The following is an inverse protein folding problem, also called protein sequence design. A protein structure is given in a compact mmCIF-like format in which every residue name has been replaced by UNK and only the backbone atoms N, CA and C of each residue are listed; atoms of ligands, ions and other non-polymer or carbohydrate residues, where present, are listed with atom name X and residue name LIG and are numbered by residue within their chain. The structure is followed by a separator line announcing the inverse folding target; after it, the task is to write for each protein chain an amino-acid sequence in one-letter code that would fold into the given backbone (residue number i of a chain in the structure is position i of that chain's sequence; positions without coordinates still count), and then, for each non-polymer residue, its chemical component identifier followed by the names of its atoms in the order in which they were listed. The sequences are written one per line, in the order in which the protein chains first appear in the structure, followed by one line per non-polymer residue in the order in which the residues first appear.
data_IF_101665402546
#
_entry.id   IF_101665402546
#
_cell.length_a   1.000
_cell.length_b   1.000
_cell.length_c   1.000
_cell.angle_alpha   90.00
_cell.angle_beta   90.00
_cell.angle_gamma   90.00
#
_symmetry.space_group_name_H-M   'P 1'
#
loop_
_entity.id
_entity.type
_entity.pdbx_description
1 polymer ?
#
# COMPACT_ATOMS: atom_id res chain seq x y z
N UNK A 1 13.77 1.90 -12.47
CA UNK A 1 13.37 0.82 -11.33
C UNK A 1 13.67 -0.60 -11.76
N UNK A 2 13.15 -1.04 -12.89
CA UNK A 2 13.38 -2.46 -13.39
C UNK A 2 15.01 -2.90 -14.14
N UNK A 3 15.31 -1.27 -14.61
CA UNK A 3 17.20 -1.55 -14.84
C UNK A 3 17.81 -1.72 -13.52
N UNK A 4 17.74 -0.82 -12.44
CA UNK A 4 18.17 -0.92 -11.22
C UNK A 4 18.13 -2.05 -10.47
N UNK A 5 16.96 -3.10 -10.66
CA UNK A 5 16.73 -4.47 -10.31
C UNK A 5 17.79 -5.06 -11.08
N UNK A 6 18.03 -5.28 -12.28
CA UNK A 6 18.41 -6.12 -12.93
C UNK A 6 20.10 -6.07 -13.27
N UNK A 7 20.20 -4.77 -13.08
CA UNK A 7 21.97 -4.50 -13.01
C UNK A 7 22.32 -5.08 -11.80
N UNK A 8 22.14 -5.34 -10.62
CA UNK A 8 22.32 -5.84 -8.96
C UNK A 8 21.79 -7.16 -9.01
N UNK A 9 21.28 -7.64 -9.54
CA UNK A 9 20.02 -9.27 -9.55
C UNK A 9 19.82 -9.28 -8.43
N UNK A 10 18.58 -7.90 -8.10
CA UNK A 10 17.84 -8.43 -6.70
C UNK A 10 16.67 -9.16 -7.27
N UNK A 11 16.47 -9.12 -8.40
CA UNK A 11 14.92 -9.93 -8.63
C UNK A 11 14.41 -11.08 -7.84
N UNK A 12 15.70 -11.79 -7.70
CA UNK A 12 15.61 -13.38 -7.20
C UNK A 12 15.02 -13.53 -5.50
N UNK A 13 15.69 -12.34 -5.37
CA UNK A 13 14.75 -11.82 -3.50
C UNK A 13 13.53 -11.16 -3.12
N UNK A 14 12.93 -11.11 -4.32
CA UNK A 14 11.47 -10.36 -4.61
C UNK A 14 10.53 -11.15 -5.01
N UNK A 15 10.00 -11.07 -3.84
CA UNK A 15 8.46 -12.23 -3.66
C UNK A 15 7.26 -11.03 -3.94
N UNK A 16 7.19 -11.41 -5.66
CA UNK A 16 5.86 -10.17 -5.76
C UNK A 16 4.54 -11.06 -5.89
N UNK A 17 3.45 -10.38 -5.74
CA UNK A 17 2.07 -10.47 -5.84
C UNK A 17 1.97 -11.61 -4.21
N UNK A 18 2.58 -10.98 -2.81
CA UNK A 18 2.16 -11.32 -1.77
C UNK A 18 1.44 -9.58 -1.24
N UNK A 19 1.03 -10.01 -0.66
CA UNK A 19 0.15 -9.09 0.16
C UNK A 19 0.54 -9.29 1.97
N UNK A 20 1.24 -8.79 2.20
CA UNK A 20 1.24 -8.37 3.86
C UNK A 20 -0.03 -8.12 4.96
N UNK A 21 -0.33 -9.05 5.83
CA UNK A 21 -1.40 -8.78 6.15
C UNK A 21 -1.48 -8.33 7.50
N UNK A 22 -0.08 -9.49 8.11
CA UNK A 22 0.45 -8.84 9.74
C UNK A 22 1.94 -9.32 9.85
N UNK A 23 2.18 -8.70 11.03
CA UNK A 23 3.83 -8.82 11.59
C UNK A 23 3.74 -8.85 13.14
N UNK A 24 4.42 -10.07 13.60
CA UNK A 24 4.32 -10.19 15.03
C UNK A 24 5.73 -10.42 15.43
N UNK A 25 6.24 -9.62 16.47
CA UNK A 25 7.67 -10.14 16.97
C UNK A 25 7.41 -11.12 18.75
N UNK A 26 8.49 -12.53 18.40
CA UNK A 26 8.12 -12.79 19.31
C UNK A 26 9.60 -12.57 20.23
N UNK A 27 9.53 -12.15 21.60
CA UNK A 27 11.00 -12.28 22.37
C UNK A 27 11.14 -13.20 22.88
N UNK A 28 10.50 -14.69 22.92
CA UNK A 28 10.67 -15.88 23.30
C UNK A 28 11.33 -16.78 22.30
N UNK A 29 11.37 -15.96 20.85
CA UNK A 29 11.86 -16.65 19.93
C UNK A 29 12.85 -15.61 19.15
N UNK A 30 13.14 -14.44 19.33
CA UNK A 30 13.88 -13.71 19.15
C UNK A 30 14.01 -13.42 17.34
N UNK A 31 12.32 -13.49 16.81
CA UNK A 31 11.74 -13.71 15.54
C UNK A 31 10.76 -12.74 15.27
N UNK A 32 10.28 -12.58 14.31
CA UNK A 32 9.29 -11.82 13.36
C UNK A 32 8.68 -13.07 12.91
N UNK A 33 7.23 -13.07 12.67
CA UNK A 33 6.39 -14.04 11.87
C UNK A 33 5.82 -13.08 11.55
N UNK A 34 5.44 -13.36 9.98
CA UNK A 34 5.29 -12.27 8.91
C UNK A 34 3.91 -13.47 8.09
N UNK A 35 2.49 -12.94 8.38
CA UNK A 35 1.65 -13.38 7.56
C UNK A 35 1.24 -12.62 6.32
N UNK A 36 0.92 -13.48 5.25
CA UNK A 36 0.81 -12.61 4.20
C UNK A 36 -0.14 -13.34 3.09
N UNK A 37 -0.54 -12.97 2.13
CA UNK A 37 -1.55 -13.73 1.16
C UNK A 37 -0.89 -13.68 -0.45
N UNK A 38 -1.43 -14.72 -1.31
CA UNK A 38 -1.02 -14.57 -2.45
C UNK A 38 -2.47 -13.86 -3.25
N UNK A 39 -1.91 -12.47 -3.84
CA UNK A 39 -2.95 -11.93 -4.46
C UNK A 39 -3.59 -12.76 -5.91
N UNK A 40 -3.22 -13.86 -6.07
CA UNK A 40 -3.54 -14.47 -7.40
C UNK A 40 -4.46 -15.68 -6.97
N UNK A 41 -4.48 -15.96 -5.95
CA UNK A 41 -5.24 -17.34 -5.22
C UNK A 41 -6.06 -17.12 -3.72
N UNK A 42 -5.14 -15.89 -2.81
CA UNK A 42 -5.78 -15.58 -1.44
C UNK A 42 -4.95 -16.80 -0.54
N UNK A 43 -3.65 -17.32 -1.24
CA UNK A 43 -3.69 -18.51 0.26
C UNK A 43 -2.71 -17.73 0.64
N UNK A 44 -2.56 -18.30 2.05
CA UNK A 44 -1.91 -17.80 2.96
C UNK A 44 -0.71 -18.69 3.07
N UNK A 45 0.41 -17.33 3.04
CA UNK A 45 1.86 -17.99 3.17
C UNK A 45 2.40 -17.60 4.90
N UNK A 46 3.44 -17.50 5.52
CA UNK A 46 4.03 -17.43 6.52
C UNK A 46 5.78 -17.40 6.46
N UNK A 47 6.04 -16.31 6.57
CA UNK A 47 7.80 -16.16 6.68
C UNK A 47 7.97 -16.10 8.12
N UNK A 48 9.56 -15.84 8.25
CA UNK A 48 10.04 -15.81 9.53
C UNK A 48 11.31 -14.86 8.98
N UNK A 49 11.73 -13.78 9.88
CA UNK A 49 12.53 -12.86 9.97
C UNK A 49 13.04 -12.55 11.43
N UNK A 50 14.71 -12.51 11.48
CA UNK A 50 15.53 -11.88 12.28
C UNK A 50 15.46 -10.77 12.69
N UNK A 51 14.99 -10.04 11.38
CA UNK A 51 15.33 -8.40 11.14
C UNK A 51 14.09 -7.97 10.32
N UNK A 52 13.20 -7.16 10.26
CA UNK A 52 11.94 -6.80 9.53
C UNK A 52 12.36 -4.93 9.01
N UNK A 53 12.13 -4.39 7.67
CA UNK A 53 12.85 -3.40 7.53
C UNK A 53 11.44 -3.07 6.74
N UNK A 54 10.61 -2.13 7.20
CA UNK A 54 9.05 -1.75 6.24
C UNK A 54 9.36 -0.17 5.30
N UNK A 55 9.04 -0.93 4.10
CA UNK A 55 8.94 -0.27 3.11
C UNK A 55 7.76 0.20 2.43
N UNK A 56 6.42 -0.23 2.71
CA UNK A 56 5.57 -0.10 1.83
C UNK A 56 5.01 1.30 1.77
N UNK A 57 5.78 1.77 2.07
CA UNK A 57 5.02 3.55 2.24
C UNK A 57 4.75 3.77 3.38
N UNK A 58 3.75 5.59 3.69
CA UNK A 58 2.61 5.94 4.80
C UNK A 58 1.37 5.90 4.17
N UNK A 59 0.90 6.37 2.76
CA UNK A 59 -0.05 5.87 2.06
C UNK A 59 -1.08 4.78 2.49
N UNK A 60 -2.12 4.68 2.88
CA UNK A 60 -3.15 3.66 3.14
C UNK A 60 -3.72 3.68 1.51
N UNK A 61 -3.15 2.61 1.15
CA UNK A 61 -3.28 2.22 -0.66
C UNK A 61 -5.06 2.09 -0.89
N UNK A 62 -5.72 1.68 0.11
CA UNK A 62 -7.18 1.16 -0.16
C UNK A 62 -7.92 2.30 -0.30
N UNK A 63 -7.35 3.41 0.60
CA UNK A 63 -8.48 4.45 0.63
C UNK A 63 -7.78 5.85 1.66
N UNK A 64 -7.68 6.85 1.34
CA UNK A 64 -6.82 7.99 1.66
C UNK A 64 -8.09 8.80 2.89
N UNK A 65 -7.54 9.78 3.55
CA UNK A 65 -8.01 9.93 4.80
C UNK A 65 -8.91 11.40 4.12
N UNK A 66 -10.22 11.55 3.98
CA UNK A 66 -10.77 12.88 3.66
C UNK A 66 -11.60 13.22 4.83
N UNK A 67 -10.72 14.77 5.16
CA UNK A 67 -11.63 15.33 6.26
C UNK A 67 -12.57 15.62 6.57
N UNK A 68 -14.04 15.51 7.31
CA UNK A 68 -15.15 16.16 7.10
C UNK A 68 -14.84 17.57 7.69
N UNK A 69 -15.43 18.57 6.63
CA UNK A 69 -15.61 20.23 7.74
C UNK A 69 -16.77 20.83 7.17
N UNK A 70 -17.42 21.40 8.10
CA UNK A 70 -18.57 21.96 8.03
C UNK A 70 -18.79 22.93 6.80
N UNK A 71 -20.33 22.71 6.15
CA UNK A 71 -20.44 23.05 4.99
C UNK A 71 -20.20 21.93 3.72
N UNK A 72 -19.80 21.18 3.33
CA UNK A 72 -18.80 20.14 2.54
C UNK A 72 -19.89 19.76 1.93
N UNK A 73 -20.91 19.45 2.29
CA UNK A 73 -22.17 18.82 2.02
C UNK A 73 -22.97 20.34 1.14
N UNK A 74 -23.08 21.10 1.72
CA UNK A 74 -23.84 22.44 0.78
C UNK A 74 -22.77 22.49 -0.74
N UNK A 75 -21.61 22.48 -1.07
CA UNK A 75 -20.66 22.60 -1.70
C UNK A 75 -21.41 21.61 -3.21
N UNK A 76 -21.33 22.64 -4.51
CA UNK A 76 -22.45 22.19 -5.07
C UNK A 76 -21.28 21.84 -6.33
N UNK A 77 -20.18 22.01 -5.98
CA UNK A 77 -19.39 21.06 -7.08
C UNK A 77 -18.43 19.88 -6.82
N UNK A 78 -18.00 18.95 -7.45
CA UNK A 78 -16.85 17.78 -7.11
C UNK A 78 -16.33 17.88 -6.35
N UNK A 79 -16.06 16.91 -4.97
CA UNK A 79 -15.01 17.02 -4.54
C UNK A 79 -14.17 15.65 -4.50
N UNK A 80 -12.88 15.94 -5.01
CA UNK A 80 -12.14 14.52 -5.26
C UNK A 80 -11.24 14.26 -4.64
N UNK A 81 -11.00 13.38 -3.98
CA UNK A 81 -9.67 13.09 -2.88
C UNK A 81 -8.39 12.55 -3.91
N UNK A 82 -7.22 13.46 -4.03
CA UNK A 82 -6.05 12.95 -4.92
C UNK A 82 -5.57 11.87 -5.15
N UNK A 83 -5.98 10.66 -4.32
CA UNK A 83 -5.25 9.41 -3.97
C UNK A 83 -6.70 8.50 -5.14
N UNK A 84 -7.69 9.36 -5.46
CA UNK A 84 -8.77 9.03 -6.77
C UNK A 84 -9.49 9.62 -7.77
N UNK A 85 -8.28 10.24 -8.12
CA UNK A 85 -8.37 11.28 -8.75
C UNK A 85 -8.74 10.81 -10.61
N UNK A 86 -9.75 11.59 -10.66
CA UNK A 86 -10.52 10.93 -12.05
C UNK A 86 -10.72 11.10 -13.24
N UNK A 87 -10.41 10.31 -14.08
CA UNK A 87 -9.82 10.61 -15.62
C UNK A 87 -11.01 11.33 -16.62
N UNK A 88 -12.49 11.58 -15.96
CA UNK A 88 -13.11 11.90 -16.33
C UNK A 88 -13.79 13.71 -15.78
N UNK A 89 -12.50 13.94 -15.84
CA UNK A 89 -12.39 15.51 -14.60
C UNK A 89 -12.04 16.44 -15.80
N UNK A 90 -13.12 17.78 -16.11
CA UNK A 90 -12.73 18.89 -16.91
C UNK A 90 -12.60 19.69 -15.63
N UNK A 91 -11.57 20.51 -15.84
CA UNK A 91 -11.09 21.24 -15.26
C UNK A 91 -11.19 22.39 -15.95
N UNK A 92 -11.62 22.49 -17.22
CA UNK A 92 -11.66 24.01 -17.71
C UNK A 92 -12.52 25.20 -17.72
N UNK A 93 -12.24 26.63 -17.23
CA UNK A 93 -13.02 27.18 -16.37
C UNK A 93 -13.64 27.06 -15.49
N UNK A 94 -13.25 26.10 -14.93
CA UNK A 94 -13.48 25.79 -13.33
C UNK A 94 -12.42 26.84 -12.39
N UNK A 95 -13.21 27.30 -11.10
CA UNK A 95 -12.79 28.30 -9.94
C UNK A 95 -12.82 27.40 -8.45
#
# INVERSE_FOLDING_TARGET
MNEVIDDNDIARHIRYKHKIVSASWSSEQNLWTIEAVTTATGEAKTFSANFLWMCQGYYRRSEGYTPEWKGMDRFKGRIVHPQTWPDDIDLKDKK
#
